data_IF_810977163116
#
_entry.id   IF_810977163116
#
_cell.length_a   1.000
_cell.length_b   1.000
_cell.length_c   1.000
_cell.angle_alpha   90.00
_cell.angle_beta   90.00
_cell.angle_gamma   90.00
#
_symmetry.space_group_name_H-M   'P 1'
#
loop_
_entity.id
_entity.type
_entity.pdbx_description
1 polymer ?
#
# COMPACT_ATOMS: atom_id res chain seq x y z
N UNK A 1 -6.07 -6.54 -29.08
CA UNK A 1 -5.94 -7.06 -27.72
C UNK A 1 -4.82 -7.58 -27.51
N UNK A 2 -4.20 -6.89 -26.25
CA UNK A 2 -2.99 -7.51 -26.01
C UNK A 2 -2.91 -8.51 -24.80
N UNK A 3 -2.87 -9.75 -25.05
CA UNK A 3 -3.41 -11.01 -24.44
C UNK A 3 -2.16 -10.69 -23.21
N UNK A 4 -1.36 -10.29 -23.21
CA UNK A 4 -0.39 -10.20 -21.87
C UNK A 4 -1.07 -9.03 -20.98
N UNK A 5 -1.66 -7.61 -21.28
CA UNK A 5 -2.08 -7.14 -20.56
C UNK A 5 -3.33 -7.06 -20.35
N UNK A 6 -4.25 -7.57 -21.31
CA UNK A 6 -5.45 -7.40 -20.69
C UNK A 6 -6.31 -8.77 -19.74
N UNK A 7 -4.92 -9.92 -20.35
CA UNK A 7 -5.17 -11.77 -19.47
C UNK A 7 -4.23 -12.06 -18.32
N UNK A 8 -3.29 -11.59 -18.58
CA UNK A 8 -1.84 -12.34 -17.96
C UNK A 8 -1.84 -11.07 -16.44
N UNK A 9 -1.87 -10.21 -16.86
CA UNK A 9 -1.71 -9.37 -15.63
C UNK A 9 -2.76 -9.03 -14.84
N UNK A 10 -3.86 -8.75 -15.22
CA UNK A 10 -5.11 -9.35 -14.15
C UNK A 10 -5.13 -10.40 -13.26
N UNK A 11 -4.55 -11.33 -14.15
CA UNK A 11 -4.49 -13.17 -13.38
C UNK A 11 -3.26 -13.11 -12.53
N UNK A 12 -2.42 -12.20 -12.69
CA UNK A 12 -1.23 -12.84 -11.84
C UNK A 12 -1.44 -11.84 -11.02
N UNK A 13 -1.77 -10.72 -10.97
CA UNK A 13 -1.95 -9.54 -10.04
C UNK A 13 -3.06 -9.77 -8.85
N UNK A 14 -4.36 -10.98 -9.19
CA UNK A 14 -5.22 -11.62 -8.45
C UNK A 14 -4.45 -12.96 -7.85
N UNK A 15 -3.37 -13.50 -8.54
CA UNK A 15 -2.84 -14.29 -7.75
C UNK A 15 -2.06 -13.82 -6.57
N UNK A 16 -0.72 -12.95 -7.07
CA UNK A 16 -0.44 -11.95 -5.84
C UNK A 16 -1.07 -11.21 -4.45
N UNK A 17 -2.55 -11.00 -5.01
CA UNK A 17 -3.07 -10.39 -3.97
C UNK A 17 -4.32 -11.89 -2.99
N UNK A 18 -4.32 -13.11 -4.19
CA UNK A 18 -4.84 -14.39 -2.74
C UNK A 18 -3.62 -15.06 -2.05
N UNK A 19 -2.07 -14.85 -2.44
CA UNK A 19 -1.31 -15.39 -1.64
C UNK A 19 -1.01 -14.66 -0.21
N UNK A 20 -1.33 -13.32 -0.62
CA UNK A 20 -1.11 -12.20 0.23
C UNK A 20 -2.58 -12.68 1.09
N UNK A 21 -3.52 -12.62 0.53
CA UNK A 21 -4.39 -13.18 1.54
C UNK A 21 -4.65 -14.55 2.61
N UNK A 22 -3.79 -15.42 1.86
CA UNK A 22 -3.35 -16.65 2.29
C UNK A 22 -2.10 -16.24 3.57
N UNK A 23 -1.65 -15.16 3.57
CA UNK A 23 -0.54 -14.83 4.62
C UNK A 23 -1.05 -14.50 5.93
N UNK A 24 -2.34 -13.69 6.13
CA UNK A 24 -2.65 -13.61 7.09
C UNK A 24 -3.14 -14.37 7.63
N UNK A 25 -3.21 -13.58 9.30
CA UNK A 25 -3.04 -15.08 10.15
C UNK A 25 -4.31 -13.55 11.09
N UNK A 26 -4.96 -14.46 12.09
CA UNK A 26 -5.97 -13.73 13.13
C UNK A 26 -5.02 -13.13 13.84
N UNK A 27 -3.92 -13.79 14.29
CA UNK A 27 -2.85 -13.55 15.65
C UNK A 27 -2.18 -11.40 14.84
N UNK A 28 -1.83 -11.37 13.61
CA UNK A 28 -1.59 -10.06 13.10
C UNK A 28 -2.96 -9.04 13.31
N UNK A 29 -4.20 -9.28 13.49
CA UNK A 29 -5.08 -8.38 13.86
C UNK A 29 -4.73 -8.32 15.67
N UNK A 30 -4.53 -9.30 16.24
CA UNK A 30 -4.43 -9.07 17.59
C UNK A 30 -3.14 -7.96 18.22
N UNK A 31 -2.31 -8.04 17.19
CA UNK A 31 -1.16 -6.80 17.59
C UNK A 31 -1.72 -5.29 17.69
N UNK A 32 -2.60 -5.16 16.64
CA UNK A 32 -3.17 -3.44 16.64
C UNK A 32 -4.19 -3.50 17.78
N UNK A 33 -4.35 -4.27 18.49
CA UNK A 33 -4.78 -3.73 19.82
C UNK A 33 -3.99 -3.93 21.08
N UNK A 34 -2.61 -4.41 20.60
CA UNK A 34 -1.58 -4.87 21.89
C UNK A 34 -0.59 -3.29 21.82
N UNK A 35 -0.65 -2.81 20.47
CA UNK A 35 0.32 -2.06 20.70
C UNK A 35 -0.22 -0.62 19.72
N UNK A 36 -1.13 -0.04 20.16
CA UNK A 36 -2.24 1.01 19.30
C UNK A 36 -1.03 2.58 18.68
N UNK A 37 -0.72 2.83 19.66
CA UNK A 37 0.16 3.81 19.16
C UNK A 37 1.26 3.48 17.99
N UNK A 38 1.91 2.65 18.41
CA UNK A 38 2.89 2.00 17.40
C UNK A 38 2.31 2.37 15.96
N UNK A 39 1.44 1.38 15.98
CA UNK A 39 0.47 1.11 15.10
C UNK A 39 -0.13 2.29 14.31
N UNK A 40 -0.37 3.54 15.11
CA UNK A 40 -1.79 4.38 14.48
C UNK A 40 -0.35 5.33 13.95
N UNK A 41 1.07 5.40 14.62
CA UNK A 41 2.02 6.27 13.93
C UNK A 41 2.55 5.68 12.50
N UNK A 42 2.51 4.02 12.40
CA UNK A 42 2.82 3.51 11.48
C UNK A 42 1.85 3.85 9.83
N UNK A 43 0.98 4.14 10.28
CA UNK A 43 -0.59 3.92 9.56
C UNK A 43 -0.53 5.48 8.79
N UNK A 44 -0.36 6.34 9.90
CA UNK A 44 -0.05 7.66 9.51
C UNK A 44 1.08 7.83 8.73
N UNK A 45 2.35 7.30 9.17
CA UNK A 45 3.23 7.35 8.13
C UNK A 45 3.20 7.01 6.67
N UNK A 46 2.15 5.63 6.33
CA UNK A 46 2.22 5.03 5.50
C UNK A 46 1.02 6.37 4.41
N UNK A 47 -0.15 7.04 4.93
CA UNK A 47 -0.90 7.19 4.40
C UNK A 47 -0.38 9.16 4.04
N UNK A 48 0.52 9.24 4.66
CA UNK A 48 0.87 10.97 4.59
C UNK A 48 2.01 11.29 4.29
N UNK A 49 2.75 9.95 5.03
CA UNK A 49 4.51 10.69 4.76
C UNK A 49 5.29 10.21 3.27
N UNK A 50 4.49 8.74 2.96
CA UNK A 50 4.77 8.05 1.88
C UNK A 50 4.40 9.06 0.73
N UNK A 51 3.22 9.94 0.86
CA UNK A 51 2.59 10.56 -0.64
C UNK A 51 3.34 11.67 -0.63
N UNK A 52 4.27 12.19 0.57
CA UNK A 52 4.76 13.33 0.62
C UNK A 52 6.13 13.47 0.09
N UNK A 53 6.69 12.42 0.04
CA UNK A 53 7.74 11.83 -0.14
C UNK A 53 7.51 11.67 -1.80
N UNK A 54 6.71 11.40 -2.12
CA UNK A 54 6.32 11.13 -3.87
C UNK A 54 6.13 12.51 -4.30
N UNK A 55 5.53 13.16 -3.67
CA UNK A 55 5.38 14.64 -4.34
C UNK A 55 6.62 15.54 -4.11
N UNK A 56 7.89 15.14 -3.19
CA UNK A 56 8.72 16.04 -2.97
C UNK A 56 9.45 15.61 -4.38
N UNK A 57 9.65 14.17 -4.34
CA UNK A 57 10.49 13.95 -5.48
C UNK A 57 9.91 14.41 -7.13
N UNK A 58 8.17 14.60 -7.22
CA UNK A 58 8.04 15.16 -8.68
C UNK A 58 8.37 16.31 -8.68
N UNK A 59 8.36 17.08 -7.50
CA UNK A 59 9.01 19.01 -7.70
C UNK A 59 10.58 19.17 -7.76
N UNK A 60 11.12 17.93 -7.10
CA UNK A 60 12.85 18.06 -7.34
C UNK A 60 13.07 17.90 -8.71
N UNK A 61 12.54 16.40 -9.51
CA UNK A 61 13.23 16.17 -10.54
C UNK A 61 11.91 16.33 -11.82
N UNK A 62 12.86 16.94 -12.82
CA UNK A 62 11.32 17.26 -13.72
C UNK A 62 11.48 16.23 -14.80
N UNK A 63 9.97 15.50 -14.17
CA UNK A 63 9.70 14.51 -14.67
C UNK A 63 8.60 13.98 -15.51
N UNK A 64 7.99 13.66 -16.54
CA UNK A 64 7.06 13.45 -17.73
C UNK A 64 5.75 13.23 -17.01
N UNK A 65 4.87 13.77 -16.91
CA UNK A 65 3.31 13.98 -16.27
C UNK A 65 2.82 12.50 -16.15
N UNK A 66 3.30 11.55 -16.86
CA UNK A 66 2.72 10.22 -17.01
C UNK A 66 3.74 9.20 -16.40
N UNK A 67 4.70 9.60 -15.76
CA UNK A 67 5.61 8.99 -14.80
C UNK A 67 5.48 10.00 -13.41
N UNK A 68 5.23 11.41 -13.58
CA UNK A 68 4.50 11.48 -12.05
C UNK A 68 3.37 11.20 -11.31
N UNK A 69 2.04 10.73 -12.56
CA UNK A 69 1.06 9.82 -11.59
C UNK A 69 1.60 8.89 -11.13
N UNK A 70 2.26 8.22 -12.26
CA UNK A 70 3.04 6.62 -11.79
C UNK A 70 3.54 6.37 -10.36
N UNK A 71 4.54 7.90 -10.09
CA UNK A 71 4.63 7.80 -8.81
C UNK A 71 4.26 8.11 -7.66
N UNK A 72 3.00 9.16 -8.23
CA UNK A 72 2.05 9.18 -6.93
C UNK A 72 1.01 8.16 -6.81
N UNK A 73 1.03 7.43 -7.39
CA UNK A 73 0.08 5.88 -7.92
C UNK A 73 0.74 4.79 -6.53
N UNK A 74 1.91 4.90 -6.95
CA UNK A 74 2.88 3.80 -5.91
C UNK A 74 2.48 4.28 -4.58
N UNK A 75 2.75 5.42 -4.48
CA UNK A 75 3.12 6.32 -3.31
C UNK A 75 1.61 6.18 -2.19
N UNK A 76 0.59 6.14 -2.72
CA UNK A 76 -0.82 5.96 -2.54
C UNK A 76 -1.31 4.32 -2.21
N UNK A 77 -0.20 3.49 -3.02
CA UNK A 77 -0.78 2.28 -2.77
C UNK A 77 -0.05 1.98 -1.09
N UNK A 78 -0.86 0.92 -0.56
CA UNK A 78 -0.56 -0.13 0.65
C UNK A 78 0.82 -0.85 0.25
N UNK A 79 1.21 -0.82 1.12
CA UNK A 79 2.35 -1.64 1.64
C UNK A 79 2.54 -3.52 1.52
N UNK A 80 3.49 -3.83 0.66
CA UNK A 80 3.26 -5.15 0.26
C UNK A 80 3.82 -6.11 1.03
N UNK A 81 4.00 -7.50 0.98
CA UNK A 81 4.77 -8.76 1.90
C UNK A 81 5.71 -8.49 1.91
N UNK A 82 6.68 -7.71 1.09
CA UNK A 82 7.69 -7.58 0.81
C UNK A 82 8.71 -7.01 1.66
N UNK A 83 7.59 -5.68 2.46
CA UNK A 83 7.74 -4.81 3.58
C UNK A 83 8.27 -6.02 5.08
N UNK A 84 7.45 -6.69 5.20
CA UNK A 84 7.61 -7.37 6.65
C UNK A 84 9.15 -8.37 6.40
N UNK A 85 9.18 -9.12 5.32
CA UNK A 85 10.45 -9.74 4.94
C UNK A 85 11.87 -8.60 5.28
N UNK A 86 11.46 -7.61 4.83
CA UNK A 86 12.89 -6.22 5.18
C UNK A 86 13.18 -5.78 6.38
N UNK A 87 11.50 -6.08 7.42
CA UNK A 87 11.76 -5.69 8.44
C UNK A 87 12.22 -6.93 9.85
N UNK A 88 12.02 -7.62 9.13
CA UNK A 88 12.82 -9.22 9.43
C UNK A 88 14.78 -9.15 9.84
N UNK A 89 15.01 -8.60 8.33
CA UNK A 89 15.90 -8.56 8.08
C UNK A 89 16.61 -7.22 8.99
N UNK A 90 16.01 -5.96 8.99
CA UNK A 90 15.99 -5.29 9.34
C UNK A 90 16.21 -5.20 11.24
N UNK A 91 16.02 -6.35 11.70
CA UNK A 91 15.50 -6.64 13.32
C UNK A 91 14.67 -5.47 14.16
N UNK A 92 13.57 -5.49 12.96
CA UNK A 92 12.56 -5.03 13.22
C UNK A 92 11.12 -5.56 14.08
N UNK A 93 10.22 -5.11 14.08
CA UNK A 93 8.92 -5.66 14.92
C UNK A 93 8.26 -6.19 13.63
N UNK A 94 8.56 -7.45 12.94
CA UNK A 94 7.86 -8.04 12.14
C UNK A 94 6.18 -7.89 12.30
N UNK A 95 5.83 -8.43 13.90
CA UNK A 95 4.49 -8.62 13.95
C UNK A 95 3.74 -7.26 13.89
N UNK A 96 4.41 -5.85 14.07
CA UNK A 96 4.05 -4.64 13.64
C UNK A 96 3.78 -4.39 12.11
N UNK A 97 4.65 -4.79 11.60
CA UNK A 97 5.12 -4.94 9.84
C UNK A 97 3.82 -5.22 9.37
N UNK A 98 3.35 -6.95 9.61
CA UNK A 98 2.53 -8.16 9.22
C UNK A 98 1.28 -6.85 9.45
N UNK A 99 0.91 -6.51 10.98
CA UNK A 99 -0.53 -5.84 11.31
C UNK A 99 -0.69 -4.46 10.14
N UNK A 100 0.25 -4.00 10.42
CA UNK A 100 0.20 -2.57 9.46
C UNK A 100 -0.36 -2.95 8.12
N UNK A 101 0.58 -3.80 7.38
CA UNK A 101 -0.03 -4.69 5.82
C UNK A 101 -1.12 -4.98 5.60
N UNK A 102 -1.55 -5.78 7.03
CA UNK A 102 -3.39 -6.31 6.63
C UNK A 102 -4.50 -5.32 6.93
N UNK A 103 -4.30 -4.68 7.70
CA UNK A 103 -5.09 -3.38 8.19
C UNK A 103 -5.06 -2.58 6.84
N UNK A 104 -3.72 -2.25 6.06
CA UNK A 104 -4.05 -1.46 5.01
C UNK A 104 -4.57 -1.64 3.85
N UNK A 105 -4.20 -3.60 3.82
CA UNK A 105 -5.04 -4.06 2.76
C UNK A 105 -6.42 -4.05 2.80
N UNK A 106 -6.61 -4.28 3.44
CA UNK A 106 -8.08 -4.43 4.30
C UNK A 106 -8.63 -2.77 3.84
N UNK A 107 -8.44 -1.88 4.47
CA UNK A 107 -8.80 -0.31 3.88
C UNK A 107 -8.81 0.20 2.68
N UNK A 108 -7.72 -0.57 2.06
CA UNK A 108 -7.62 -0.22 0.90
C UNK A 108 -8.86 -1.21 0.07
N UNK A 109 -9.46 -1.93 -0.04
CA UNK A 109 -10.37 -3.26 -0.05
C UNK A 109 -11.87 -2.16 0.15
N UNK A 110 -12.14 -1.96 1.16
CA UNK A 110 -12.81 -0.65 1.64
C UNK A 110 -12.62 0.45 0.80
N UNK A 111 -11.94 1.50 0.98
CA UNK A 111 -11.85 2.46 0.29
C UNK A 111 -12.08 2.14 -1.37
N UNK A 112 -11.47 1.23 -1.99
CA UNK A 112 -11.53 0.96 -3.70
C UNK A 112 -13.69 0.53 -3.52
N UNK A 113 -13.74 0.01 -2.50
CA UNK A 113 -15.30 -0.36 -2.47
C UNK A 113 -16.23 0.71 -2.53
N UNK A 114 -15.66 1.68 -1.70
CA UNK A 114 -16.78 3.02 -1.73
C UNK A 114 -15.92 4.01 -2.98
N UNK A 115 -16.42 3.67 -3.70
CA UNK A 115 -16.15 4.58 -5.31
C UNK A 115 -16.19 6.12 -4.82
N UNK A 116 -16.57 6.87 -3.97
CA UNK A 116 -16.71 8.09 -3.74
C UNK A 116 -14.98 8.38 -2.86
N UNK A 117 -14.41 7.67 -2.34
CA UNK A 117 -13.49 8.03 -1.53
C UNK A 117 -12.28 7.78 -2.59
N UNK A 118 -12.01 6.78 -3.47
CA UNK A 118 -11.03 6.93 -4.58
C UNK A 118 -11.06 8.08 -5.21
N UNK A 119 -12.09 8.25 -5.53
CA UNK A 119 -11.98 9.94 -6.74
C UNK A 119 -11.29 10.50 -6.02
N UNK A 120 -11.05 11.12 -4.77
CA UNK A 120 -11.63 12.57 -3.89
C UNK A 120 -9.61 11.85 -3.18
N UNK A 121 -9.17 10.65 -3.28
CA UNK A 121 -7.87 10.50 -2.96
C UNK A 121 -6.49 10.51 -4.20
N UNK A 122 -7.25 10.35 -5.86
CA UNK A 122 -6.40 10.40 -6.41
C UNK A 122 -6.98 11.59 -7.58
N UNK A 123 -7.88 12.56 -7.24
CA UNK A 123 -8.11 13.80 -7.89
C UNK A 123 -7.29 14.35 -8.03
N UNK A 124 -5.60 14.37 -8.63
CA UNK A 124 -4.86 15.03 -8.68
C UNK A 124 -4.56 16.05 -10.18
N UNK A 125 -5.44 16.45 -10.31
CA UNK A 125 -6.03 17.77 -11.12
C UNK A 125 -5.34 18.93 -10.55
N UNK A 126 -3.89 18.43 -10.87
CA UNK A 126 -2.65 19.17 -11.21
C UNK A 126 -2.39 18.93 -13.08
#
# INVERSE_FOLDING_TARGET
MNFVTDVILPLALAFIMFTLGLGLSISDFSNVFKKPKNFLVGLVSQLIFLPIVGLVLVIIWPLPIEIAIGVMLIAAAPGGVTSNILTFFAKGDVALSVSLTAVMSLLSAVSVSNRSCYINWIDWRL
#
